data_IF_256758644238
#
_entry.id   IF_256758644238
#
_cell.length_a   1.000
_cell.length_b   1.000
_cell.length_c   1.000
_cell.angle_alpha   90.00
_cell.angle_beta   90.00
_cell.angle_gamma   90.00
#
_symmetry.space_group_name_H-M   'P 1'
#
loop_
_entity.id
_entity.type
_entity.pdbx_description
1 polymer ?
#
# COMPACT_ATOMS: atom_id res chain seq x y z
N UNK A 1 -5.02 -6.24 -20.11
CA UNK A 1 -6.04 -7.40 -20.11
C UNK A 1 -5.28 -8.17 -19.58
N UNK A 2 -6.03 -9.26 -18.63
CA UNK A 2 -5.43 -10.66 -17.82
C UNK A 2 -6.80 -11.35 -18.36
N UNK A 3 -5.97 -12.53 -18.13
CA UNK A 3 -6.74 -14.03 -18.46
C UNK A 3 -6.02 -14.87 -17.38
N UNK A 4 -7.10 -15.20 -16.98
CA UNK A 4 -6.95 -16.76 -15.76
C UNK A 4 -7.29 -18.14 -16.69
N UNK A 5 -6.91 -18.91 -16.84
CA UNK A 5 -6.27 -19.50 -17.84
C UNK A 5 -5.86 -21.19 -17.37
N UNK A 6 -5.63 -22.26 -17.79
CA UNK A 6 -5.23 -23.37 -17.39
C UNK A 6 -5.77 -24.67 -17.07
N UNK A 7 -5.15 -25.75 -16.54
CA UNK A 7 -6.01 -26.86 -16.01
C UNK A 7 -5.59 -27.09 -14.52
N UNK A 8 -7.01 -27.47 -14.23
CA UNK A 8 -7.05 -28.05 -12.30
C UNK A 8 -6.42 -29.46 -12.68
N UNK A 9 -6.16 -29.54 -11.10
CA UNK A 9 -5.75 -31.44 -11.22
C UNK A 9 -5.99 -31.02 -9.72
N UNK A 10 -6.36 -31.99 -9.34
CA UNK A 10 -6.79 -32.39 -7.67
C UNK A 10 -5.33 -32.93 -7.26
N UNK A 11 -4.83 -32.64 -5.58
CA UNK A 11 -3.90 -33.00 -5.12
C UNK A 11 -3.16 -34.55 -5.40
N UNK A 12 -4.29 -35.57 -5.78
CA UNK A 12 -3.80 -36.84 -6.10
C UNK A 12 -3.38 -36.51 -7.73
N UNK A 13 -3.46 -35.56 -8.88
CA UNK A 13 -3.09 -35.43 -9.76
C UNK A 13 -4.68 -35.78 -11.25
N UNK A 14 -5.48 -36.30 -10.25
CA UNK A 14 -6.37 -36.23 -11.19
C UNK A 14 -7.74 -35.19 -11.63
N UNK A 15 -8.22 -35.48 -12.89
CA UNK A 15 -8.97 -34.27 -12.98
C UNK A 15 -10.28 -34.42 -12.46
N UNK A 16 -10.43 -32.81 -11.30
CA UNK A 16 -11.79 -32.72 -10.74
C UNK A 16 -12.89 -33.27 -11.80
N UNK A 17 -14.04 -33.84 -11.04
CA UNK A 17 -15.57 -34.03 -11.98
C UNK A 17 -16.49 -32.65 -12.04
N UNK A 18 -15.98 -31.65 -12.10
CA UNK A 18 -16.39 -30.45 -12.17
C UNK A 18 -16.15 -29.53 -11.07
N UNK A 19 -16.43 -28.43 -10.95
CA UNK A 19 -16.33 -27.42 -10.25
C UNK A 19 -16.23 -25.58 -11.66
N UNK A 20 -15.97 -24.43 -10.15
CA UNK A 20 -15.82 -23.33 -10.32
C UNK A 20 -14.75 -22.77 -9.81
N UNK A 21 -14.00 -22.11 -10.39
CA UNK A 21 -13.06 -20.64 -9.61
C UNK A 21 -14.20 -19.30 -9.26
N UNK A 22 -14.19 -19.16 -8.65
CA UNK A 22 -14.89 -17.87 -7.92
C UNK A 22 -13.82 -16.32 -8.07
N UNK A 23 -13.73 -15.64 -8.79
CA UNK A 23 -13.42 -14.18 -9.08
C UNK A 23 -13.98 -13.21 -8.56
N UNK A 24 -13.25 -12.06 -7.82
CA UNK A 24 -13.68 -10.89 -7.18
C UNK A 24 -12.87 -9.78 -7.03
N UNK A 25 -13.27 -8.85 -7.31
CA UNK A 25 -12.37 -7.21 -7.04
C UNK A 25 -12.60 -7.16 -5.17
N UNK A 26 -11.09 -7.48 -4.50
CA UNK A 26 -10.93 -7.76 -3.10
C UNK A 26 -11.86 -6.30 -3.02
N UNK A 27 -12.51 -6.42 -1.28
CA UNK A 27 -13.52 -5.98 -0.64
C UNK A 27 -11.99 -4.40 -0.39
N UNK A 28 -12.18 -3.46 -0.74
CA UNK A 28 -11.20 -2.48 0.42
C UNK A 28 -11.14 -3.10 1.60
N UNK A 29 -9.94 -2.71 2.37
CA UNK A 29 -9.91 -3.34 3.41
C UNK A 29 -9.63 -1.81 4.05
N UNK A 30 -10.86 -1.23 4.20
CA UNK A 30 -10.30 0.02 5.24
C UNK A 30 -10.14 -0.38 6.53
N UNK A 31 -8.70 -0.18 6.69
CA UNK A 31 -8.36 -0.66 8.05
C UNK A 31 -8.35 0.42 9.09
N UNK A 32 -8.90 1.50 8.55
CA UNK A 32 -9.15 2.71 9.85
C UNK A 32 -9.62 2.98 11.05
N UNK A 33 -10.67 2.21 10.30
CA UNK A 33 -12.48 2.37 11.47
C UNK A 33 -13.27 0.88 11.18
N UNK A 34 -12.82 -0.29 11.10
CA UNK A 34 -14.03 -1.42 11.10
C UNK A 34 -14.81 -0.95 10.42
N UNK A 35 -15.39 -0.11 9.72
CA UNK A 35 -16.40 -0.14 8.83
C UNK A 35 -16.21 -0.06 6.97
N UNK A 36 -16.42 -1.51 7.01
CA UNK A 36 -16.59 -1.40 5.51
C UNK A 36 -17.59 -1.05 4.64
N UNK A 37 -17.65 -0.01 3.81
CA UNK A 37 -17.98 0.32 2.67
C UNK A 37 -18.62 -0.74 2.12
N UNK A 38 -19.67 -1.40 1.70
CA UNK A 38 -20.34 -2.48 1.24
C UNK A 38 -20.75 -2.23 -0.07
N UNK A 39 -20.19 -1.90 -1.11
CA UNK A 39 -20.60 -2.51 -2.43
C UNK A 39 -20.50 -3.98 -2.58
N UNK A 40 -21.37 -4.65 -2.92
CA UNK A 40 -21.56 -6.36 -3.50
C UNK A 40 -20.68 -6.72 -4.67
N UNK A 41 -19.69 -7.42 -4.03
CA UNK A 41 -18.27 -7.73 -4.87
C UNK A 41 -18.88 -8.62 -5.75
N UNK A 42 -18.92 -8.55 -7.15
CA UNK A 42 -19.35 -8.86 -8.08
C UNK A 42 -18.73 -10.02 -8.62
N UNK A 43 -18.98 -10.99 -8.39
CA UNK A 43 -18.15 -12.42 -8.16
C UNK A 43 -18.67 -12.63 -9.86
N UNK A 44 -17.08 -13.18 -9.94
CA UNK A 44 -17.18 -13.97 -11.74
C UNK A 44 -17.44 -15.33 -11.49
N UNK A 45 -18.03 -16.27 -12.34
CA UNK A 45 -17.49 -18.11 -11.98
C UNK A 45 -17.14 -18.56 -13.06
N UNK A 46 -15.93 -18.82 -13.00
CA UNK A 46 -15.26 -19.51 -14.18
C UNK A 46 -15.63 -21.03 -14.29
N UNK A 47 -16.23 -21.83 -14.80
CA UNK A 47 -16.50 -23.28 -15.14
C UNK A 47 -15.17 -23.77 -14.94
N UNK A 48 -14.92 -24.79 -14.29
CA UNK A 48 -13.93 -25.98 -14.79
C UNK A 48 -14.53 -27.24 -15.66
N UNK A 49 -13.81 -27.31 -16.43
CA UNK A 49 -14.60 -28.48 -17.37
C UNK A 49 -13.91 -29.65 -16.49
N UNK A 50 -15.00 -30.81 -16.83
CA UNK A 50 -14.93 -32.21 -15.70
C UNK A 50 -14.85 -33.12 -16.57
N UNK A 51 -13.98 -33.16 -17.71
CA UNK A 51 -13.43 -33.77 -18.51
C UNK A 51 -12.21 -33.83 -18.72
N UNK A 52 -11.45 -32.37 -18.75
CA UNK A 52 -10.32 -32.45 -19.56
C UNK A 52 -9.59 -31.62 -17.85
N UNK A 53 -10.76 -30.34 -16.82
CA UNK A 53 -10.07 -29.79 -16.24
C UNK A 53 -9.54 -28.55 -16.28
N UNK A 54 -9.98 -28.15 -17.73
CA UNK A 54 -9.32 -26.53 -18.11
C UNK A 54 -10.58 -25.61 -17.54
N UNK A 55 -10.17 -24.47 -17.27
CA UNK A 55 -10.87 -23.31 -17.44
C UNK A 55 -10.23 -22.09 -17.65
N UNK A 56 -11.13 -20.99 -17.82
CA UNK A 56 -11.00 -19.92 -18.79
C UNK A 56 -11.64 -18.66 -18.28
N UNK A 57 -10.77 -17.49 -17.99
CA UNK A 57 -12.06 -16.91 -17.12
C UNK A 57 -12.28 -15.45 -18.61
N UNK A 58 -11.70 -16.01 -19.63
CA UNK A 58 -12.14 -14.76 -20.81
C UNK A 58 -10.92 -13.44 -20.45
N UNK A 59 -11.51 -12.38 -21.14
CA UNK A 59 -10.67 -11.63 -20.79
C UNK A 59 -10.74 -10.79 -19.63
N UNK A 60 -10.41 -10.34 -18.66
CA UNK A 60 -10.37 -9.32 -17.58
C UNK A 60 -10.29 -8.01 -17.13
N UNK A 61 -10.30 -7.09 -16.85
CA UNK A 61 -9.43 -5.71 -16.38
C UNK A 61 -8.09 -6.56 -15.50
N UNK A 62 -6.95 -5.94 -15.76
CA UNK A 62 -5.65 -6.10 -15.12
C UNK A 62 -6.35 -5.17 -14.12
N UNK A 63 -6.10 -6.49 -12.77
CA UNK A 63 -6.11 -5.56 -11.29
C UNK A 63 -6.06 -6.89 -10.49
N UNK A 64 -6.03 -6.34 -9.15
CA UNK A 64 -6.07 -7.27 -8.08
C UNK A 64 -7.19 -7.84 -7.65
N UNK A 65 -7.62 -9.15 -7.51
CA UNK A 65 -8.40 -10.34 -7.41
C UNK A 65 -8.56 -11.01 -6.15
N UNK A 66 -9.48 -11.41 -5.43
CA UNK A 66 -9.49 -13.03 -4.94
C UNK A 66 -9.99 -13.65 -5.56
N UNK A 67 -9.50 -14.89 -5.55
CA UNK A 67 -10.11 -16.48 -5.80
C UNK A 67 -10.01 -17.42 -5.13
N UNK A 68 -11.26 -18.20 -5.54
CA UNK A 68 -11.62 -18.85 -4.35
C UNK A 68 -12.62 -19.74 -4.93
N UNK A 69 -11.22 -21.81 -4.86
CA UNK A 69 -11.65 -22.71 -5.46
C UNK A 69 -12.83 -23.39 -5.12
N UNK A 70 -14.07 -23.84 -5.55
CA UNK A 70 -15.12 -24.60 -5.49
C UNK A 70 -15.16 -25.27 -6.47
N UNK A 71 -14.57 -26.61 -5.99
CA UNK A 71 -14.48 -27.64 -6.04
C UNK A 71 -15.46 -29.08 -6.24
N UNK A 72 -16.14 -29.59 -7.10
CA UNK A 72 -16.87 -30.94 -7.04
C UNK A 72 -15.97 -31.61 -6.74
N UNK A 73 -16.20 -33.16 -6.09
CA UNK A 73 -15.45 -34.28 -5.31
C UNK A 73 -14.04 -34.01 -5.04
N UNK A 74 -13.58 -32.85 -4.63
CA UNK A 74 -12.21 -32.79 -3.53
C UNK A 74 -12.25 -33.13 -2.24
N UNK A 75 -11.45 -33.81 -1.50
CA UNK A 75 -11.87 -34.19 -0.08
C UNK A 75 -11.81 -32.74 0.40
N UNK A 76 -12.55 -32.32 1.25
CA UNK A 76 -12.24 -30.79 2.08
C UNK A 76 -11.15 -30.86 2.48
N UNK A 77 -9.78 -30.25 1.85
CA UNK A 77 -8.40 -30.36 2.17
C UNK A 77 -8.36 -28.76 2.21
N UNK A 78 -8.23 -28.01 3.04
CA UNK A 78 -7.87 -26.65 3.26
C UNK A 78 -8.28 -25.28 2.26
N UNK A 79 -8.60 -25.85 0.84
CA UNK A 79 -8.92 -24.77 -0.18
C UNK A 79 -10.01 -24.51 -1.19
N UNK A 80 -10.96 -25.33 -0.43
CA UNK A 80 -12.79 -25.56 -1.16
C UNK A 80 -13.07 -24.12 -0.15
N UNK A 81 -12.83 -23.64 0.51
CA UNK A 81 -13.25 -22.47 1.53
C UNK A 81 -12.88 -20.90 1.70
N UNK A 82 -11.43 -20.54 1.48
CA UNK A 82 -10.74 -19.42 1.80
C UNK A 82 -10.85 -18.71 0.38
N UNK A 83 -11.03 -17.32 0.52
CA UNK A 83 -10.54 -16.34 -0.71
C UNK A 83 -8.80 -16.09 -0.58
N UNK A 84 -8.02 -16.28 -1.81
CA UNK A 84 -6.81 -16.25 -2.16
C UNK A 84 -6.62 -14.62 -2.68
N UNK A 85 -5.76 -13.51 -1.62
CA UNK A 85 -5.65 -12.46 -3.04
C UNK A 85 -4.77 -12.91 -3.86
N UNK A 86 -4.76 -12.31 -4.87
CA UNK A 86 -3.78 -12.78 -6.04
C UNK A 86 -3.90 -11.06 -7.17
N UNK A 87 -2.73 -10.70 -7.64
CA UNK A 87 -3.06 -9.53 -8.96
C UNK A 87 -2.77 -10.20 -10.30
N UNK A 88 -3.90 -9.62 -10.85
CA UNK A 88 -4.26 -10.27 -12.45
C UNK A 88 -3.48 -9.26 -13.33
N UNK A 89 -2.31 -9.68 -14.33
CA UNK A 89 -2.09 -9.00 -15.42
C UNK A 89 -1.43 -10.19 -16.26
N UNK A 90 -1.86 -9.70 -17.78
CA UNK A 90 -1.65 -10.14 -18.66
C UNK A 90 -2.22 -12.17 -18.89
N UNK A 91 -1.58 -13.18 -19.31
CA UNK A 91 -2.21 -14.67 -19.16
C UNK A 91 -1.52 -15.39 -18.11
N UNK A 92 -2.24 -15.65 -17.18
CA UNK A 92 -1.61 -16.71 -15.89
C UNK A 92 -2.37 -17.95 -15.83
N UNK A 93 -2.35 -18.90 -15.07
CA UNK A 93 -2.82 -19.80 -14.57
C UNK A 93 -2.59 -19.90 -13.03
N UNK A 94 -4.07 -19.94 -12.07
CA UNK A 94 -4.60 -20.30 -11.06
C UNK A 94 -3.51 -20.53 -9.89
N UNK A 95 -2.50 -21.60 -10.09
CA UNK A 95 -1.37 -21.40 -9.08
C UNK A 95 -0.19 -20.72 -8.80
N UNK A 96 0.37 -20.24 -9.96
CA UNK A 96 1.10 -19.07 -10.66
C UNK A 96 0.79 -17.72 -9.97
N UNK A 97 -0.67 -17.46 -10.23
CA UNK A 97 -1.14 -16.25 -9.96
C UNK A 97 -1.04 -16.42 -8.04
N UNK A 98 -1.83 -17.33 -7.86
CA UNK A 98 -1.29 -17.34 -6.05
C UNK A 98 0.15 -17.35 -5.41
N UNK A 99 0.76 -17.77 -5.69
CA UNK A 99 2.34 -18.44 -5.58
C UNK A 99 3.31 -16.94 -5.84
N UNK A 100 2.98 -16.44 -6.82
CA UNK A 100 3.71 -14.70 -7.69
C UNK A 100 2.49 -13.34 -7.02
N UNK A 101 1.43 -13.95 -6.01
CA UNK A 101 1.15 -12.80 -4.85
C UNK A 101 2.30 -12.25 -4.64
N UNK A 102 2.03 -10.60 -4.91
CA UNK A 102 3.20 -9.68 -3.75
C UNK A 102 1.85 -9.05 -3.37
N UNK A 103 1.46 -8.74 -2.24
CA UNK A 103 0.71 -7.66 -1.43
C UNK A 103 1.44 -6.05 -1.79
N UNK A 104 2.46 -5.80 -2.00
CA UNK A 104 3.58 -4.60 -2.08
C UNK A 104 2.47 -4.31 -3.89
N UNK A 105 3.15 -4.75 -4.93
CA UNK A 105 2.73 -4.58 -5.80
C UNK A 105 1.40 -3.94 -6.76
N UNK A 106 0.64 -4.26 -5.57
CA UNK A 106 -0.52 -3.41 -5.99
C UNK A 106 -0.91 -2.40 -4.99
N UNK A 107 -0.50 -1.07 -4.96
CA UNK A 107 -0.85 -0.26 -3.87
C UNK A 107 -2.54 0.60 -4.45
N UNK A 108 -3.58 0.41 -3.21
CA UNK A 108 -4.56 0.77 -3.38
C UNK A 108 -4.38 2.54 -4.12
N UNK A 109 -5.42 2.80 -4.07
CA UNK A 109 -5.55 4.23 -4.73
C UNK A 109 -5.40 5.10 -2.82
N UNK A 110 -6.11 4.38 -1.84
CA UNK A 110 -5.78 5.26 -0.41
C UNK A 110 -4.80 4.50 0.18
N UNK A 111 -3.90 3.22 0.23
CA UNK A 111 -2.78 3.02 0.77
C UNK A 111 -1.82 4.48 -0.31
N UNK A 112 -1.58 4.28 -1.37
CA UNK A 112 -1.23 5.71 -2.10
C UNK A 112 -0.89 6.98 -1.41
N UNK A 113 -2.46 7.45 -1.26
CA UNK A 113 -2.84 8.73 -0.58
C UNK A 113 -2.38 8.29 0.61
N UNK A 114 -2.26 7.68 1.73
CA UNK A 114 -1.74 7.18 2.75
C UNK A 114 -0.20 7.13 3.40
N UNK A 115 0.54 6.85 2.19
CA UNK A 115 1.76 6.53 1.89
C UNK A 115 2.05 7.99 1.49
N UNK A 116 1.65 8.85 0.53
CA UNK A 116 1.73 10.24 0.16
C UNK A 116 1.61 11.38 1.53
N UNK A 117 0.15 10.78 2.68
CA UNK A 117 0.34 11.83 3.70
C UNK A 117 1.59 11.32 4.37
N UNK A 118 1.49 10.03 4.32
CA UNK A 118 3.09 10.12 5.89
C UNK A 118 4.11 10.59 4.90
N UNK A 119 4.52 10.64 3.56
CA UNK A 119 5.93 11.17 3.28
C UNK A 119 5.58 12.66 3.08
N UNK A 120 4.50 13.41 3.38
CA UNK A 120 4.28 14.88 3.92
C UNK A 120 4.67 15.47 5.45
N UNK A 121 4.01 14.51 6.07
CA UNK A 121 4.33 14.24 7.53
C UNK A 121 5.59 14.59 7.65
N UNK A 122 6.45 13.27 7.42
CA UNK A 122 7.85 12.95 7.43
C UNK A 122 8.54 14.62 6.90
N UNK A 123 8.33 15.04 5.93
CA UNK A 123 8.99 16.20 5.14
C UNK A 123 8.77 17.35 6.12
N UNK A 124 7.25 17.76 6.77
CA UNK A 124 6.65 18.41 7.26
C UNK A 124 7.33 18.43 9.03
N UNK A 125 8.03 17.10 9.65
CA UNK A 125 8.46 16.81 10.70
C UNK A 125 9.97 17.75 10.60
N UNK A 126 10.82 16.87 9.62
CA UNK A 126 11.95 17.48 9.41
C UNK A 126 12.18 19.28 9.03
N UNK A 127 11.17 19.76 8.33
CA UNK A 127 11.17 21.06 8.05
C UNK A 127 11.38 21.55 9.52
N UNK A 128 10.53 20.93 10.02
CA UNK A 128 9.99 21.31 11.82
C UNK A 128 11.30 21.67 12.77
N UNK A 129 12.51 20.15 12.61
CA UNK A 129 13.52 20.33 13.09
C UNK A 129 14.13 21.54 12.47
N UNK A 130 14.57 21.64 11.19
CA UNK A 130 15.63 22.62 10.93
C UNK A 130 15.37 23.67 11.03
N UNK A 131 13.49 24.21 10.91
CA UNK A 131 13.39 25.40 11.74
C UNK A 131 13.91 25.54 13.51
N UNK A 132 13.75 24.74 14.24
CA UNK A 132 14.08 24.68 15.54
C UNK A 132 15.28 24.97 15.47
N UNK A 133 16.05 24.11 14.93
CA UNK A 133 18.14 24.58 14.94
C UNK A 133 18.21 25.55 14.47
N UNK A 134 17.36 26.05 13.43
CA UNK A 134 17.64 27.55 13.29
C UNK A 134 17.56 28.78 14.37
N UNK A 135 16.68 28.52 15.29
CA UNK A 135 15.77 29.20 16.43
C UNK A 135 16.76 28.73 17.35
N UNK A 136 16.87 27.61 17.52
CA UNK A 136 18.07 27.13 18.65
C UNK A 136 19.31 27.92 18.50
N UNK A 137 19.90 27.99 17.33
CA UNK A 137 21.17 28.41 16.43
C UNK A 137 21.49 29.95 16.84
N UNK A 138 20.29 30.56 16.77
CA UNK A 138 20.17 31.85 16.16
C UNK A 138 20.24 32.81 16.82
N UNK A 139 21.38 33.75 17.03
CA UNK A 139 21.51 35.39 17.55
C UNK A 139 19.97 36.24 17.41
N UNK A 140 19.27 36.37 18.12
CA UNK A 140 18.71 37.35 17.70
C UNK A 140 18.76 39.00 17.78
N UNK A 141 18.11 39.77 16.79
CA UNK A 141 17.89 40.96 16.86
C UNK A 141 16.72 41.30 16.86
N UNK A 142 16.05 42.61 18.15
CA UNK A 142 14.89 42.92 18.42
C UNK A 142 15.09 44.47 18.66
N UNK A 143 14.75 44.84 17.35
CA UNK A 143 14.55 46.64 17.54
C UNK A 143 13.39 47.02 18.77
N UNK A 144 14.20 47.84 19.42
CA UNK A 144 13.69 48.82 20.47
C UNK A 144 12.80 49.81 20.26
N UNK A 145 12.34 50.06 18.92
CA UNK A 145 11.67 51.28 18.53
C UNK A 145 12.09 52.79 18.96
N UNK A 146 13.01 52.91 19.45
CA UNK A 146 14.11 54.52 19.88
C UNK A 146 15.00 54.34 18.82
N UNK A 147 15.30 53.51 17.63
CA UNK A 147 16.46 53.55 17.16
C UNK A 147 17.46 52.63 17.04
N UNK A 148 17.41 51.86 18.18
CA UNK A 148 18.50 50.53 18.27
C UNK A 148 18.24 49.48 18.54
N UNK A 149 19.36 48.61 18.32
CA UNK A 149 19.03 47.18 18.21
C UNK A 149 19.41 46.46 19.53
N UNK A 150 18.68 45.63 20.47
CA UNK A 150 19.51 44.76 20.83
C UNK A 150 19.17 43.37 20.42
N UNK A 151 20.44 42.33 20.84
CA UNK A 151 21.45 40.97 20.36
C UNK A 151 21.00 40.38 21.57
N UNK A 152 21.06 39.16 21.02
CA UNK A 152 20.36 37.91 21.99
C UNK A 152 21.09 36.71 21.72
N UNK A 153 21.51 35.89 22.74
CA UNK A 153 21.78 34.50 21.76
C UNK A 153 21.37 33.70 22.78
N UNK A 154 21.26 32.80 22.54
CA UNK A 154 20.47 31.01 23.24
C UNK A 154 21.72 30.67 23.41
N UNK A 155 23.23 30.46 22.69
CA UNK A 155 24.02 29.46 22.73
C UNK A 155 25.53 30.07 22.63
N UNK A 156 25.50 30.97 22.96
CA UNK A 156 26.70 31.87 23.79
C UNK A 156 26.94 33.40 23.92
N UNK A 157 27.87 34.25 24.60
CA UNK A 157 27.90 35.23 24.56
C UNK A 157 28.35 35.77 23.37
N UNK A 158 27.55 37.09 23.43
CA UNK A 158 27.97 37.84 22.39
C UNK A 158 29.08 39.09 22.62
N UNK A 159 29.94 39.30 21.87
CA UNK A 159 31.04 39.90 22.17
C UNK A 159 31.19 41.14 21.39
N UNK A 160 31.11 42.41 21.68
CA UNK A 160 31.15 43.96 20.71
C UNK A 160 32.69 44.05 20.36
N UNK A 161 32.95 44.22 19.39
CA UNK A 161 34.21 45.24 18.83
C UNK A 161 33.88 46.70 18.79
N UNK A 162 33.35 47.56 19.10
CA UNK A 162 33.21 48.77 19.04
C UNK A 162 33.07 49.09 17.83
N UNK A 163 33.27 48.68 16.97
CA UNK A 163 32.93 49.23 15.58
C UNK A 163 32.03 48.89 14.33
N UNK A 164 30.66 48.57 15.19
CA UNK A 164 29.58 47.80 14.59
C UNK A 164 29.16 46.64 14.57
N UNK A 165 30.07 45.57 14.59
CA UNK A 165 30.17 43.94 14.33
C UNK A 165 30.16 43.39 15.71
N UNK A 166 30.43 42.56 15.69
CA UNK A 166 29.51 41.45 16.70
C UNK A 166 30.00 39.94 16.55
N UNK A 167 30.91 39.17 17.40
CA UNK A 167 31.08 37.66 17.66
C UNK A 167 30.37 37.14 18.49
N UNK A 168 29.85 35.71 17.97
CA UNK A 168 29.38 35.03 18.89
C UNK A 168 30.55 33.92 19.60
N UNK A 169 30.85 33.82 20.62
CA UNK A 169 31.53 32.94 20.96
C UNK A 169 30.62 31.78 21.97
N UNK A 170 30.78 30.49 21.04
CA UNK A 170 30.20 29.41 22.42
C UNK A 170 30.88 28.49 22.65
#
# INVERSE_FOLDING_TARGET
MARLQGVYKLPDGSIPIGGTIKLRVPRDRNTTNGSSYTMPAKTIAIPIDATTGAYDSGTIPDGPYQVRRVITGAPTQGSNGGWSDVILSGTTDLQTAIDTYDPTSYTPPVVSAAQAAAAQAAQAAAAAEAAAEQVAGGVVATDNGDGTFSLSSSTGALVDHGDGTWTLTT
#
